data_IF_470191931056
#
_entry.id   IF_470191931056
#
_cell.length_a   1.000
_cell.length_b   1.000
_cell.length_c   1.000
_cell.angle_alpha   90.00
_cell.angle_beta   90.00
_cell.angle_gamma   90.00
#
_symmetry.space_group_name_H-M   'P 1'
#
loop_
_entity.id
_entity.type
_entity.pdbx_description
1 polymer ?
#
# COMPACT_ATOMS: atom_id res chain seq x y z
N UNK A 1 -14.31 4.88 -8.62
CA UNK A 1 -14.21 4.64 -9.91
C UNK A 1 -13.61 3.46 -10.21
N UNK A 2 -14.09 2.96 -10.83
CA UNK A 2 -13.80 1.22 -11.36
C UNK A 2 -12.47 1.28 -12.04
N UNK A 3 -11.75 0.84 -12.42
CA UNK A 3 -10.60 0.66 -13.36
C UNK A 3 -10.13 -0.97 -13.56
N UNK A 4 -10.62 -1.32 -12.77
CA UNK A 4 -10.55 -3.22 -13.30
C UNK A 4 -10.36 -3.67 -14.52
N UNK A 5 -10.56 -3.13 -15.45
CA UNK A 5 -10.88 -3.49 -16.74
C UNK A 5 -9.81 -2.32 -17.92
N UNK A 6 -9.99 -1.41 -17.44
CA UNK A 6 -8.56 -0.44 -18.23
C UNK A 6 -7.13 -1.20 -18.11
N UNK A 7 -6.36 -0.98 -19.07
CA UNK A 7 -4.88 -1.25 -19.45
C UNK A 7 -3.95 -0.24 -18.80
N UNK A 8 -4.42 0.12 -17.08
CA UNK A 8 -3.56 0.88 -16.48
C UNK A 8 -2.31 -0.13 -15.43
N UNK A 9 -1.08 0.13 -16.38
CA UNK A 9 0.05 -0.37 -16.08
C UNK A 9 0.85 0.80 -15.34
N UNK A 10 0.20 1.76 -14.94
CA UNK A 10 0.89 2.84 -13.65
C UNK A 10 -0.47 4.00 -13.35
N UNK A 11 -0.27 3.63 -12.12
CA UNK A 11 -1.42 5.18 -11.72
C UNK A 11 -0.60 6.55 -11.82
N UNK A 12 -1.20 7.47 -11.92
CA UNK A 12 -0.66 8.79 -12.20
C UNK A 12 -0.13 9.46 -11.04
N UNK A 13 0.51 9.98 -11.08
CA UNK A 13 0.88 10.74 -9.88
C UNK A 13 -0.09 11.51 -9.22
N UNK A 14 -1.03 12.40 -9.79
CA UNK A 14 -2.24 13.20 -9.09
C UNK A 14 -3.31 12.45 -8.78
N UNK A 15 -3.04 10.79 -8.35
CA UNK A 15 -4.48 10.34 -8.57
C UNK A 15 -5.35 10.71 -7.25
N UNK A 16 -6.05 11.27 -7.40
CA UNK A 16 -7.21 11.89 -6.29
C UNK A 16 -7.92 10.92 -6.40
N UNK A 17 -8.39 9.63 -5.24
CA UNK A 17 -9.66 9.05 -5.16
C UNK A 17 -10.20 9.47 -4.01
N UNK A 18 -11.94 9.86 -4.35
CA UNK A 18 -12.60 10.36 -2.95
C UNK A 18 -12.93 9.49 -2.09
N UNK A 19 -13.14 7.99 -2.83
CA UNK A 19 -13.76 6.95 -1.87
C UNK A 19 -12.67 5.80 -2.24
N UNK A 20 -13.37 4.63 -3.08
CA UNK A 20 -12.63 3.82 -3.60
C UNK A 20 -11.86 3.45 -5.15
N UNK A 21 -10.41 2.90 -4.59
CA UNK A 21 -9.96 2.29 -6.42
C UNK A 21 -10.12 1.29 -6.07
N UNK A 22 -10.41 0.41 -7.06
CA UNK A 22 -10.72 -0.66 -7.13
C UNK A 22 -9.83 -1.41 -8.49
N UNK A 23 -8.48 -1.82 -7.96
CA UNK A 23 -7.43 -2.32 -8.67
C UNK A 23 -7.03 -3.61 -9.27
N UNK A 24 -6.87 -3.60 -10.47
CA UNK A 24 -6.02 -5.17 -10.77
C UNK A 24 -4.78 -5.02 -10.64
N UNK A 25 -4.38 -5.02 -9.41
CA UNK A 25 -2.91 -5.07 -9.26
C UNK A 25 -1.61 -5.95 -9.93
N UNK A 26 -2.25 -7.00 -10.47
CA UNK A 26 -1.44 -7.97 -11.31
C UNK A 26 -0.80 -7.27 -12.28
N UNK A 27 -1.60 -6.00 -13.07
CA UNK A 27 -1.76 -5.34 -13.90
C UNK A 27 -0.94 -3.70 -13.74
N UNK A 28 -0.46 -3.41 -12.94
CA UNK A 28 -0.15 -2.20 -12.30
C UNK A 28 1.49 -3.05 -11.61
N UNK A 29 2.29 -2.14 -12.45
CA UNK A 29 3.90 -2.09 -12.36
C UNK A 29 4.40 -1.23 -11.23
N UNK A 30 3.68 0.10 -10.59
CA UNK A 30 4.05 0.62 -9.65
C UNK A 30 3.15 0.47 -8.46
N UNK A 31 2.89 -0.87 -7.44
CA UNK A 31 2.45 -1.33 -6.74
C UNK A 31 3.06 -2.44 -6.53
N UNK A 32 3.09 -2.44 -5.04
CA UNK A 32 3.63 -3.93 -4.31
C UNK A 32 2.79 -4.82 -3.09
N UNK A 33 1.96 -5.33 -3.26
CA UNK A 33 1.57 -6.00 -2.33
C UNK A 33 1.57 -6.93 -1.44
N UNK A 34 0.95 -7.76 -0.16
CA UNK A 34 0.92 -8.74 0.59
C UNK A 34 -0.31 -8.82 0.99
N UNK A 35 -1.06 -10.18 0.88
CA UNK A 35 -1.73 -10.65 1.56
C UNK A 35 -1.39 -11.39 2.91
N UNK A 36 -2.37 -11.83 3.51
CA UNK A 36 -2.17 -12.80 4.87
C UNK A 36 -1.41 -11.42 5.57
N UNK A 37 -1.56 -10.75 5.86
CA UNK A 37 -0.53 -9.51 6.88
C UNK A 37 -1.03 -9.77 8.46
N UNK A 38 -0.39 -10.45 9.36
CA UNK A 38 -0.73 -10.38 10.69
C UNK A 38 -1.83 -11.18 10.85
N UNK A 39 -2.68 -11.23 12.23
CA UNK A 39 -3.76 -11.60 12.71
C UNK A 39 -5.47 -11.41 11.82
N UNK A 40 -5.21 -10.29 11.35
CA UNK A 40 -6.22 -9.60 10.89
C UNK A 40 -6.59 -9.81 9.60
N UNK A 41 -5.58 -10.39 8.64
CA UNK A 41 -5.79 -11.04 7.61
C UNK A 41 -5.79 -10.04 6.49
N UNK A 42 -4.90 -9.02 6.50
CA UNK A 42 -4.94 -7.75 5.94
C UNK A 42 -4.32 -7.78 4.28
N UNK A 43 -5.11 -6.96 3.62
CA UNK A 43 -4.24 -6.68 2.51
C UNK A 43 -3.44 -4.96 2.44
N UNK A 44 -2.02 -5.41 2.95
CA UNK A 44 -0.95 -4.20 2.41
C UNK A 44 -0.55 -3.68 1.09
N UNK A 45 -0.77 -2.68 0.87
CA UNK A 45 -0.41 -2.03 -0.44
C UNK A 45 0.30 -1.32 -0.26
N UNK A 46 1.87 -1.07 -0.75
CA UNK A 46 2.89 -0.05 -1.36
C UNK A 46 2.49 0.66 -2.38
N UNK A 47 2.13 2.01 -2.59
CA UNK A 47 1.77 2.54 -3.99
C UNK A 47 2.27 4.24 -3.74
N UNK A 48 2.97 3.94 -5.79
CA UNK A 48 4.18 5.57 -5.37
C UNK A 48 2.52 6.26 -6.20
N UNK A 49 1.94 7.19 -5.19
CA UNK A 49 1.54 8.29 -5.45
C UNK A 49 1.28 10.08 -4.82
N UNK A 50 1.12 10.85 -5.45
CA UNK A 50 1.28 12.37 -4.98
C UNK A 50 2.50 12.22 -4.96
N UNK A 51 3.94 11.47 -5.59
CA UNK A 51 5.22 12.01 -5.53
C UNK A 51 5.63 11.08 -3.95
N UNK A 52 5.18 10.27 -3.53
CA UNK A 52 5.88 10.01 -2.66
C UNK A 52 5.08 8.31 -2.55
N UNK A 53 5.79 7.22 -1.69
CA UNK A 53 5.25 6.00 -1.55
C UNK A 53 4.08 5.92 0.19
N UNK A 54 3.24 5.48 -0.31
CA UNK A 54 2.00 5.61 0.59
C UNK A 54 2.18 4.27 0.86
N UNK A 55 1.28 3.85 1.98
CA UNK A 55 0.54 2.42 2.48
C UNK A 55 -0.75 2.82 2.40
N UNK A 56 -1.43 1.89 1.58
CA UNK A 56 -2.58 1.23 1.58
C UNK A 56 -3.27 0.24 2.35
N UNK A 57 -4.15 -0.01 3.30
CA UNK A 57 -4.46 -0.85 3.88
C UNK A 57 -6.49 -0.62 3.90
N UNK A 58 -7.20 -1.43 2.68
CA UNK A 58 -8.61 -1.87 2.53
C UNK A 58 -9.60 -1.62 3.39
N UNK A 59 -8.98 -2.59 4.18
CA UNK A 59 -9.45 -3.32 5.68
C UNK A 59 -10.03 -2.14 6.55
N UNK A 60 -9.17 -1.17 7.00
CA UNK A 60 -8.67 0.06 7.59
C UNK A 60 -9.13 1.30 7.07
N UNK A 61 -9.83 1.32 5.80
CA UNK A 61 -10.06 2.96 5.21
C UNK A 61 -8.43 3.48 5.54
N UNK A 62 -7.86 2.96 4.91
CA UNK A 62 -6.40 3.71 5.65
C UNK A 62 -5.63 3.62 3.87
N UNK A 63 -4.91 5.20 4.34
CA UNK A 63 -4.37 5.57 3.03
C UNK A 63 -3.44 6.52 3.25
N UNK A 64 -1.88 6.37 3.45
CA UNK A 64 -0.76 7.46 4.27
C UNK A 64 0.29 6.91 4.13
N UNK A 65 1.59 7.83 4.40
CA UNK A 65 2.69 7.69 4.49
C UNK A 65 3.17 6.29 5.68
N UNK A 66 4.38 6.01 5.47
CA UNK A 66 4.97 5.27 6.51
C UNK A 66 4.71 5.61 8.16
N UNK A 67 5.28 7.27 8.42
CA UNK A 67 4.90 7.50 9.76
C UNK A 67 3.54 7.42 10.21
N UNK A 68 2.61 7.61 8.98
CA UNK A 68 1.34 7.47 9.38
C UNK A 68 0.87 6.29 9.73
N UNK A 69 1.36 5.20 8.91
CA UNK A 69 1.06 4.11 8.71
C UNK A 69 1.74 3.69 10.63
N UNK A 70 3.02 4.02 11.02
CA UNK A 70 3.33 3.72 12.17
C UNK A 70 3.22 3.89 13.33
N UNK A 71 2.54 5.43 13.70
CA UNK A 71 1.70 5.77 14.44
C UNK A 71 0.26 5.09 14.44
N UNK A 72 -0.56 4.86 13.37
CA UNK A 72 -1.22 3.82 13.63
C UNK A 72 -1.35 2.63 13.87
N UNK A 73 -0.73 2.10 13.79
CA UNK A 73 -0.20 0.76 14.47
C UNK A 73 0.13 0.71 15.53
N UNK A 74 0.91 1.37 15.88
CA UNK A 74 1.41 1.77 17.90
C UNK A 74 0.45 2.36 18.53
N UNK A 75 -0.98 3.12 18.11
CA UNK A 75 -1.74 3.18 18.75
C UNK A 75 -2.89 2.22 18.89
N UNK A 76 -3.08 0.90 17.93
CA UNK A 76 -4.15 0.38 18.07
C UNK A 76 -3.70 -1.13 18.44
N UNK A 77 -2.07 -1.50 18.05
CA UNK A 77 -1.58 -2.71 18.34
C UNK A 77 -0.48 -2.98 19.50
N UNK A 78 -0.38 -4.37 19.94
CA UNK A 78 0.77 -4.30 20.90
C UNK A 78 2.05 -4.14 20.00
N UNK A 79 3.16 -4.19 20.50
CA UNK A 79 4.30 -3.64 20.29
C UNK A 79 5.10 -5.05 19.46
N UNK A 80 4.85 -6.66 19.99
CA UNK A 80 5.20 -7.58 18.76
C UNK A 80 3.89 -7.86 18.07
N UNK A 81 2.69 -7.14 17.87
CA UNK A 81 1.74 -7.56 16.51
C UNK A 81 2.51 -6.70 15.29
N UNK A 82 2.82 -5.07 15.90
CA UNK A 82 3.04 -4.12 15.21
C UNK A 82 4.30 -4.23 14.19
N UNK A 83 5.72 -5.24 14.73
CA UNK A 83 6.55 -5.38 14.32
C UNK A 83 6.14 -6.36 12.87
N UNK A 84 5.38 -6.72 13.00
CA UNK A 84 5.13 -7.83 11.74
C UNK A 84 4.25 -7.17 10.73
N UNK A 85 3.72 -6.39 11.32
CA UNK A 85 3.04 -5.25 10.22
C UNK A 85 4.15 -4.24 9.78
N UNK A 86 5.06 -3.49 10.26
CA UNK A 86 6.00 -2.70 10.04
C UNK A 86 6.74 -3.45 9.31
N UNK A 87 6.99 -4.54 9.34
CA UNK A 87 8.44 -5.47 8.65
C UNK A 87 7.77 -5.54 7.24
N UNK A 88 6.57 -6.16 7.02
CA UNK A 88 5.96 -6.22 5.61
C UNK A 88 5.68 -5.30 4.86
N UNK A 89 5.50 -3.84 5.51
CA UNK A 89 5.26 -2.84 5.40
C UNK A 89 6.78 -2.11 4.12
N UNK A 90 7.70 -2.35 5.33
CA UNK A 90 8.96 -2.07 4.73
C UNK A 90 9.76 -2.82 4.05
N UNK A 91 9.39 -4.27 4.08
CA UNK A 91 9.62 -4.71 2.56
C UNK A 91 8.69 -4.50 1.71
N UNK A 92 7.47 -4.37 1.49
CA UNK A 92 6.91 -3.90 0.07
C UNK A 92 7.54 -2.15 -0.06
N UNK A 93 7.49 -1.36 0.86
CA UNK A 93 8.47 0.38 0.48
C UNK A 93 9.38 -0.46 -0.30
N UNK A 94 10.51 -1.51 0.30
CA UNK A 94 12.23 -1.28 -0.19
C UNK A 94 11.48 -1.79 -1.86
N UNK A 95 10.86 -2.85 -1.86
CA UNK A 95 10.45 -3.81 -3.46
C UNK A 95 9.91 -2.80 -4.21
N UNK A 96 9.32 -1.50 -3.97
CA UNK A 96 8.96 -0.55 -4.58
C UNK A 96 9.62 -0.15 -5.44
N UNK A 97 10.42 0.61 -3.99
CA UNK A 97 11.44 1.49 -4.33
C UNK A 97 12.40 0.81 -5.89
N UNK A 98 12.82 -0.02 -5.34
CA UNK A 98 13.92 -0.94 -6.07
C UNK A 98 13.06 -1.03 -7.84
N UNK A 99 11.59 -1.26 -8.13
CA UNK A 99 10.74 -1.55 -9.27
C UNK A 99 11.08 0.10 -9.84
N UNK A 100 10.59 0.74 -9.17
CA UNK A 100 10.98 2.75 -9.31
C UNK A 100 12.43 2.83 -9.74
N UNK A 101 13.49 2.36 -9.40
CA UNK A 101 14.53 2.61 -10.01
C UNK A 101 15.23 1.81 -10.54
N UNK A 102 14.63 0.28 -11.46
CA UNK A 102 15.28 -0.37 -12.55
C UNK A 102 14.23 -0.18 -13.60
N UNK A 103 13.14 0.87 -13.99
CA UNK A 103 12.69 1.68 -14.66
C UNK A 103 12.77 3.00 -15.29
#
# INVERSE_FOLDING_TARGET
>A
MDLFDTPITKLPENLSVDKDLDLDVQKITNIVYREHVGEDDIKLFSVFVNGEIQISIPEWDFLGNFELFETRIDKNLSEEEAKQYKQVAKECVDELIKIRKNN
#
